data_IF_986602306025
#
_entry.id   IF_986602306025
#
_cell.length_a   1.000
_cell.length_b   1.000
_cell.length_c   1.000
_cell.angle_alpha   90.00
_cell.angle_beta   90.00
_cell.angle_gamma   90.00
#
_symmetry.space_group_name_H-M   'P 1'
#
loop_
_entity.id
_entity.type
_entity.pdbx_description
1 polymer ?
#
# COMPACT_ATOMS: atom_id res chain seq x y z
N UNK A 1 -13.16 3.40 -18.42
CA UNK A 1 -11.61 2.66 -18.67
C UNK A 1 -11.53 1.57 -18.50
N UNK A 2 -10.60 0.59 -19.25
CA UNK A 2 -10.27 -1.37 -18.92
C UNK A 2 -9.26 -0.83 -18.02
N UNK A 3 -9.42 -2.04 -16.83
CA UNK A 3 -8.84 -1.86 -15.83
C UNK A 3 -7.28 -2.34 -15.93
N UNK A 4 -6.12 -1.83 -15.47
CA UNK A 4 -4.68 -2.04 -15.85
C UNK A 4 -4.12 -2.42 -14.38
N UNK A 5 -3.39 -3.44 -14.06
CA UNK A 5 -2.39 -3.65 -13.06
C UNK A 5 -0.82 -3.77 -13.95
N UNK A 6 -0.52 -2.43 -12.99
CA UNK A 6 0.61 -2.04 -13.67
C UNK A 6 2.27 -2.57 -12.46
N UNK A 7 3.09 -3.04 -13.15
CA UNK A 7 4.18 -3.65 -12.87
C UNK A 7 5.23 -2.25 -12.69
N UNK A 8 5.75 -2.18 -11.66
CA UNK A 8 7.10 -1.08 -12.23
C UNK A 8 7.98 -1.83 -11.23
N UNK A 9 9.66 -1.76 -12.01
CA UNK A 9 10.72 -2.51 -11.49
C UNK A 9 12.14 -1.30 -11.51
N UNK A 10 12.79 -0.81 -10.34
CA UNK A 10 13.95 -0.76 -9.89
C UNK A 10 14.86 -1.36 -9.53
N UNK A 11 16.03 -1.67 -10.35
CA UNK A 11 17.21 -2.74 -9.80
C UNK A 11 18.48 -2.33 -9.62
N UNK A 12 18.55 -1.56 -8.45
CA UNK A 12 19.86 -0.79 -8.03
C UNK A 12 20.82 -1.83 -7.08
N UNK A 13 20.29 -2.89 -7.16
CA UNK A 13 21.49 -3.90 -6.44
C UNK A 13 21.35 -5.29 -7.11
N UNK A 14 21.97 -5.84 -6.71
CA UNK A 14 22.09 -7.53 -6.99
C UNK A 14 20.82 -8.02 -6.98
N UNK A 15 21.03 -8.95 -8.23
CA UNK A 15 19.71 -9.35 -8.86
C UNK A 15 19.28 -10.17 -7.94
N UNK A 16 19.75 -11.08 -6.85
CA UNK A 16 20.15 -12.02 -5.38
C UNK A 16 19.08 -10.93 -4.37
N UNK A 17 19.24 -9.43 -4.41
CA UNK A 17 18.78 -9.19 -3.14
C UNK A 17 17.23 -8.95 -3.25
N UNK A 18 16.65 -9.31 -2.08
CA UNK A 18 15.10 -9.28 -2.00
C UNK A 18 14.58 -8.18 -2.37
N UNK A 19 13.43 -7.35 -2.96
CA UNK A 19 13.27 -6.59 -3.56
C UNK A 19 11.88 -5.67 -2.11
N UNK A 20 12.12 -4.49 -1.96
CA UNK A 20 11.28 -4.06 -1.47
C UNK A 20 9.65 -3.93 -2.38
N UNK A 21 8.36 -4.16 -1.72
CA UNK A 21 7.91 -4.15 -3.01
C UNK A 21 6.60 -2.87 -2.25
N UNK A 22 6.22 -2.01 -3.04
CA UNK A 22 5.38 -0.88 -3.07
C UNK A 22 3.70 -1.11 -3.76
N UNK A 23 2.81 -1.13 -2.78
CA UNK A 23 1.56 -1.36 -3.95
C UNK A 23 0.49 -0.20 -3.23
N UNK A 24 0.24 0.76 -4.15
CA UNK A 24 -0.49 1.52 -4.57
C UNK A 24 -2.15 1.90 -5.05
N UNK A 25 -2.84 2.01 -4.07
CA UNK A 25 -4.21 2.18 -4.62
C UNK A 25 -4.39 2.90 -5.95
N UNK A 26 -5.09 2.71 -6.73
CA UNK A 26 -4.85 3.25 -8.38
C UNK A 26 -6.70 3.17 -8.47
N UNK A 27 -7.47 3.65 -7.25
CA UNK A 27 -8.98 3.75 -8.06
C UNK A 27 -8.85 5.04 -8.45
N UNK A 28 -8.76 5.00 -9.94
CA UNK A 28 -8.93 6.83 -10.49
C UNK A 28 -10.48 7.54 -10.49
N UNK A 29 -10.95 6.84 -10.13
CA UNK A 29 -12.27 7.74 -9.65
C UNK A 29 -13.26 6.94 -8.87
N UNK A 30 -13.57 6.89 -7.72
CA UNK A 30 -14.29 6.15 -6.89
C UNK A 30 -15.95 6.78 -6.70
N UNK A 31 -16.77 6.32 -6.98
CA UNK A 31 -18.20 6.52 -6.44
C UNK A 31 -19.22 5.95 -5.75
N UNK A 32 -18.42 5.12 -5.27
CA UNK A 32 -18.76 3.80 -3.90
C UNK A 32 -19.38 2.69 -4.70
N UNK A 33 -19.42 3.26 -6.10
CA UNK A 33 -20.29 1.87 -6.85
C UNK A 33 -21.93 2.37 -6.35
N UNK A 34 -22.65 0.62 -6.74
CA UNK A 34 -23.65 0.08 -6.15
C UNK A 34 -24.18 1.47 -4.69
N UNK A 35 -23.06 0.91 -3.81
CA UNK A 35 -23.04 1.85 -2.22
C UNK A 35 -22.83 3.45 -2.84
N UNK A 36 -23.25 3.92 -3.06
CA UNK A 36 -23.00 5.22 -3.60
C UNK A 36 -22.74 6.33 -2.63
N UNK A 37 -21.42 6.87 -3.12
CA UNK A 37 -20.90 8.17 -1.73
C UNK A 37 -22.06 9.13 -2.15
N UNK A 38 -22.35 10.08 -0.95
CA UNK A 38 -23.00 11.26 -0.94
C UNK A 38 -22.40 12.24 -1.68
N UNK A 39 -23.64 12.88 -2.72
CA UNK A 39 -22.87 13.93 -4.10
C UNK A 39 -21.70 15.12 -3.37
N UNK A 40 -22.01 15.65 -2.47
CA UNK A 40 -21.03 16.41 -1.50
C UNK A 40 -19.59 15.62 -1.53
N UNK A 41 -18.45 17.13 -2.10
CA UNK A 41 -17.25 16.17 -2.27
C UNK A 41 -16.44 15.02 -3.29
N UNK A 42 -17.45 14.72 -4.10
CA UNK A 42 -17.07 12.98 -4.63
C UNK A 42 -16.31 13.96 -5.96
N UNK A 43 -16.06 14.64 -6.32
CA UNK A 43 -15.13 15.50 -7.15
C UNK A 43 -13.81 15.52 -6.89
N UNK A 44 -13.37 15.20 -5.37
CA UNK A 44 -12.31 14.75 -4.61
C UNK A 44 -12.08 13.35 -4.37
N UNK A 45 -13.17 12.48 -5.32
CA UNK A 45 -12.37 10.96 -5.67
C UNK A 45 -11.43 10.55 -6.60
N UNK A 46 -11.13 11.83 -7.21
CA UNK A 46 -9.95 11.90 -8.62
C UNK A 46 -8.57 11.69 -7.63
N UNK A 47 -9.03 11.74 -6.06
CA UNK A 47 -7.18 11.47 -5.17
C UNK A 47 -7.34 10.23 -4.86
N UNK A 48 -8.23 9.25 -5.43
CA UNK A 48 -8.60 8.28 -4.45
C UNK A 48 -7.53 6.94 -5.12
N UNK A 49 -6.37 7.64 -6.16
CA UNK A 49 -5.63 6.95 -6.52
C UNK A 49 -4.48 7.55 -6.15
N UNK A 50 -4.17 8.35 -4.95
CA UNK A 50 -2.86 9.32 -4.68
C UNK A 50 -1.80 7.77 -3.81
N UNK A 51 -2.26 6.72 -3.76
CA UNK A 51 -1.39 5.71 -3.40
C UNK A 51 -0.39 5.41 -4.71
N UNK A 52 -1.34 5.36 -5.54
CA UNK A 52 -0.62 4.63 -7.30
C UNK A 52 0.44 5.91 -7.36
N UNK A 53 -0.31 7.75 -7.07
CA UNK A 53 0.78 8.35 -7.69
C UNK A 53 1.82 8.49 -6.67
N UNK A 54 1.65 7.98 -5.70
CA UNK A 54 2.80 7.83 -4.77
C UNK A 54 3.88 7.33 -4.92
N UNK A 55 3.74 5.85 -5.64
CA UNK A 55 4.35 4.62 -6.21
C UNK A 55 5.45 5.52 -6.85
N UNK A 56 4.65 5.94 -8.48
CA UNK A 56 5.05 7.02 -9.51
C UNK A 56 5.94 8.09 -9.00
N UNK A 57 5.79 8.60 -7.71
CA UNK A 57 6.50 9.70 -7.36
C UNK A 57 7.95 9.19 -6.42
N UNK A 58 7.53 7.94 -6.04
CA UNK A 58 9.14 7.13 -5.21
C UNK A 58 9.63 6.86 -6.49
N UNK A 59 9.57 6.26 -7.23
CA UNK A 59 9.81 5.45 -9.01
C UNK A 59 10.84 6.84 -9.50
N UNK A 60 10.26 7.80 -9.77
CA UNK A 60 10.86 8.68 -10.28
C UNK A 60 11.76 9.41 -9.51
N UNK A 61 11.94 9.56 -8.14
CA UNK A 61 12.68 10.28 -7.57
C UNK A 61 14.12 8.70 -6.99
N UNK A 62 13.99 7.68 -7.17
CA UNK A 62 14.61 6.04 -7.53
C UNK A 62 15.82 6.79 -8.57
N UNK A 63 14.93 6.99 -9.75
CA UNK A 63 15.58 7.17 -11.19
C UNK A 63 16.87 8.28 -10.65
N UNK A 64 16.59 8.93 -10.05
CA UNK A 64 16.94 10.15 -10.19
C UNK A 64 18.58 9.98 -8.70
N UNK A 65 18.12 9.45 -7.98
CA UNK A 65 19.17 9.46 -6.83
C UNK A 65 19.61 7.83 -6.73
N UNK A 66 19.71 7.30 -7.27
CA UNK A 66 20.43 5.83 -7.91
C UNK A 66 20.09 5.00 -6.45
N UNK A 67 19.51 4.79 -5.51
CA UNK A 67 20.09 4.12 -4.56
C UNK A 67 20.55 2.85 -4.78
N UNK A 68 21.18 1.85 -3.46
CA UNK A 68 20.88 0.34 -4.24
C UNK A 68 21.04 -0.56 -3.39
N UNK A 69 19.42 -0.47 -4.00
CA UNK A 69 18.07 -1.37 -3.28
C UNK A 69 17.11 -2.03 -4.92
N UNK A 70 16.72 -3.12 -4.65
CA UNK A 70 15.90 -3.31 -5.52
C UNK A 70 13.98 -2.94 -4.93
N UNK A 71 13.83 -2.18 -5.81
CA UNK A 71 11.82 -2.18 -5.67
C UNK A 71 11.10 -2.53 -6.71
N UNK A 72 10.05 -3.07 -6.26
CA UNK A 72 8.93 -3.58 -7.11
C UNK A 72 7.60 -2.35 -6.80
N UNK A 73 7.46 -1.97 -7.57
CA UNK A 73 6.01 -0.93 -7.44
C UNK A 73 4.64 -2.20 -8.27
N UNK A 74 3.74 -2.26 -7.49
CA UNK A 74 2.49 -2.76 -8.05
C UNK A 74 1.15 -1.79 -7.99
N UNK A 75 0.65 -0.95 -8.59
CA UNK A 75 -0.28 -0.67 -9.21
C UNK A 75 -1.61 -1.67 -9.55
N UNK A 76 -2.72 -1.74 -8.79
CA UNK A 76 -3.80 -2.28 -9.41
C UNK A 76 -4.96 -0.74 -10.02
N UNK A 77 -5.07 -0.62 -11.22
CA UNK A 77 -5.46 0.58 -11.46
C UNK A 77 -7.10 0.70 -12.09
N UNK A 78 -8.30 1.02 -11.63
CA UNK A 78 -9.37 0.94 -12.11
C UNK A 78 -10.37 2.19 -11.44
N UNK A 79 -11.91 2.23 -12.00
CA UNK A 79 -12.69 2.88 -11.27
C UNK A 79 -13.56 2.19 -10.63
N UNK A 80 -14.21 3.10 -9.76
CA UNK A 80 -15.35 2.36 -9.08
C UNK A 80 -16.25 3.04 -9.51
N UNK A 81 -17.36 2.36 -10.22
CA UNK A 81 -18.55 3.07 -11.02
C UNK A 81 -19.97 2.36 -10.99
N UNK A 82 -21.09 2.81 -10.95
CA UNK A 82 -22.28 2.11 -10.74
C UNK A 82 -22.61 2.00 -12.53
N UNK A 83 -22.67 0.74 -12.57
CA UNK A 83 -23.37 0.36 -13.99
C UNK A 83 -24.06 -1.06 -13.64
N UNK A 84 -24.79 -1.48 -14.98
CA UNK A 84 -25.66 -2.88 -15.08
C UNK A 84 -24.93 -4.15 -15.06
N UNK A 85 -23.56 -3.98 -14.71
CA UNK A 85 -22.75 -5.54 -14.36
C UNK A 85 -21.72 -4.82 -13.11
N UNK A 86 -22.31 -3.72 -12.12
CA UNK A 86 -21.29 -3.53 -11.37
C UNK A 86 -21.69 -5.03 -10.32
N UNK A 87 -20.71 -4.94 -9.35
CA UNK A 87 -20.69 -5.67 -8.10
C UNK A 87 -21.83 -5.21 -7.26
N UNK A 88 -22.77 -6.19 -7.20
CA UNK A 88 -23.63 -5.49 -5.83
C UNK A 88 -23.53 -5.70 -4.41
N UNK A 89 -23.75 -5.69 -3.21
CA UNK A 89 -23.89 -5.78 -1.98
C UNK A 89 -24.60 -6.86 -1.69
N UNK A 90 -24.09 -8.20 -1.22
CA UNK A 90 -24.13 -9.13 -1.01
C UNK A 90 -23.53 -10.32 -2.18
N UNK A 91 -23.14 -10.15 -3.10
CA UNK A 91 -22.16 -10.63 -4.62
C UNK A 91 -20.76 -11.11 -3.05
N UNK A 92 -20.58 -12.43 -3.81
CA UNK A 92 -19.36 -13.36 -3.16
C UNK A 92 -18.27 -13.42 -4.41
N UNK A 93 -17.07 -12.88 -4.08
CA UNK A 93 -15.80 -12.77 -5.36
C UNK A 93 -15.22 -13.84 -4.80
N UNK A 94 -14.29 -14.43 -5.61
CA UNK A 94 -12.88 -15.35 -5.09
C UNK A 94 -11.59 -14.18 -5.45
N UNK A 95 -11.10 -13.78 -4.38
CA UNK A 95 -9.79 -13.08 -4.66
C UNK A 95 -8.86 -14.34 -5.32
N UNK A 96 -7.71 -13.70 -5.75
CA UNK A 96 -6.10 -14.07 -6.43
C UNK A 96 -5.70 -15.41 -5.01
N UNK A 97 -5.83 -15.19 -3.92
CA UNK A 97 -5.56 -16.04 -2.96
C UNK A 97 -6.41 -17.29 -2.79
N UNK A 98 -7.34 -17.69 -3.28
CA UNK A 98 -8.18 -18.61 -3.77
C UNK A 98 -9.61 -18.13 -2.54
N UNK A 99 -9.56 -17.15 -1.47
CA UNK A 99 -10.52 -16.65 -0.39
C UNK A 99 -10.97 -16.26 -1.20
N UNK A 100 -12.71 -16.64 -0.39
CA UNK A 100 -13.74 -15.95 -0.91
C UNK A 100 -14.14 -14.97 -0.10
N UNK A 101 -14.83 -13.80 -0.53
CA UNK A 101 -14.89 -12.34 -0.16
C UNK A 101 -16.53 -12.15 -0.18
N UNK A 102 -17.00 -12.17 0.62
CA UNK A 102 -18.72 -11.70 1.12
C UNK A 102 -18.62 -9.93 0.71
N UNK A 103 -19.03 -9.21 -0.48
CA UNK A 103 -19.05 -7.98 -0.41
C UNK A 103 -20.19 -7.26 0.19
N UNK A 104 -19.90 -6.63 1.20
CA UNK A 104 -21.14 -5.91 2.11
C UNK A 104 -21.49 -4.50 1.81
N UNK A 105 -20.42 -4.01 1.13
CA UNK A 105 -20.16 -2.63 0.76
C UNK A 105 -19.31 -2.21 -0.28
N UNK A 106 -19.81 -2.18 -1.81
CA UNK A 106 -19.33 -1.81 -2.83
C UNK A 106 -18.02 -0.98 -2.95
N UNK A 107 -18.74 0.20 -1.80
CA UNK A 107 -17.56 1.78 -1.58
C UNK A 107 -16.28 1.16 -0.45
N UNK A 108 -16.04 -0.20 -0.38
CA UNK A 108 -14.85 -0.51 0.40
C UNK A 108 -13.94 -1.68 -0.78
N UNK A 109 -13.77 -0.91 -1.92
CA UNK A 109 -13.27 -1.24 -2.89
C UNK A 109 -12.18 -1.68 -3.01
N UNK A 110 -11.34 -0.71 -2.51
CA UNK A 110 -9.67 -0.46 -2.20
C UNK A 110 -8.80 -1.49 -1.90
N UNK A 111 -9.87 -2.28 -0.62
CA UNK A 111 -9.18 -3.08 -0.12
C UNK A 111 -8.85 -4.43 -0.93
N UNK A 112 -10.22 -4.66 -1.89
CA UNK A 112 -10.46 -5.66 -2.96
C UNK A 112 -9.52 -5.48 -3.59
N UNK A 113 -8.74 -4.63 -4.33
CA UNK A 113 -7.94 -4.42 -5.09
C UNK A 113 -6.72 -4.65 -4.77
N UNK A 114 -6.52 -3.90 -3.48
CA UNK A 114 -5.13 -4.54 -2.50
C UNK A 114 -4.75 -5.59 -2.54
N UNK A 115 -5.92 -6.59 -1.94
CA UNK A 115 -5.96 -8.16 -1.17
C UNK A 115 -5.08 -8.81 -2.72
N UNK A 116 -5.64 -8.74 -4.20
CA UNK A 116 -5.05 -9.23 -4.86
C UNK A 116 -3.63 -9.16 -5.42
N UNK A 117 -3.17 -7.37 -5.05
CA UNK A 117 -2.08 -6.76 -5.39
C UNK A 117 -1.19 -7.41 -4.43
N UNK A 118 -1.45 -7.63 -3.10
CA UNK A 118 -0.98 -8.15 -1.93
C UNK A 118 -0.57 -9.38 -2.08
N UNK A 119 -1.25 -10.60 -2.65
CA UNK A 119 -1.17 -12.53 -3.21
C UNK A 119 0.10 -12.07 -4.24
N UNK A 120 -0.56 -11.15 -5.22
CA UNK A 120 0.78 -11.10 -6.57
C UNK A 120 2.01 -10.66 -5.83
N UNK A 121 1.99 -9.66 -5.04
CA UNK A 121 3.64 -9.60 -4.26
C UNK A 121 4.34 -10.68 -4.07
N UNK A 122 3.99 -12.04 -3.58
CA UNK A 122 4.28 -13.53 -3.18
C UNK A 122 5.45 -13.21 -3.68
N UNK A 123 5.34 -13.12 -5.81
CA UNK A 123 6.04 -13.53 -6.65
C UNK A 123 7.33 -13.13 -6.66
N UNK A 124 7.78 -11.96 -5.88
CA UNK A 124 9.21 -11.22 -5.97
C UNK A 124 9.81 -11.63 -4.49
N UNK A 125 9.21 -12.39 -3.87
CA UNK A 125 9.81 -13.18 -2.90
C UNK A 125 10.45 -11.99 -1.91
N UNK A 126 9.36 -10.75 -1.56
CA UNK A 126 10.06 -9.42 -1.23
C UNK A 126 10.40 -9.51 0.06
N UNK A 127 11.40 -8.45 0.67
CA UNK A 127 11.86 -8.03 1.93
C UNK A 127 10.98 -7.83 2.85
N UNK A 128 10.10 -7.27 2.32
CA UNK A 128 8.87 -6.43 3.06
C UNK A 128 7.84 -5.56 2.09
N UNK A 129 6.93 -5.58 2.41
CA UNK A 129 5.82 -4.88 1.84
C UNK A 129 5.06 -3.86 2.38
N UNK A 130 5.09 -2.83 1.90
CA UNK A 130 4.38 -1.55 1.70
C UNK A 130 3.27 -1.38 1.08
N UNK A 131 2.25 -1.23 1.70
CA UNK A 131 0.80 -0.99 0.81
C UNK A 131 0.24 0.49 1.41
N UNK A 132 -0.05 1.27 0.11
CA UNK A 132 -0.15 2.93 0.79
C UNK A 132 -1.84 3.02 -0.32
N UNK A 133 -2.84 3.45 0.85
CA UNK A 133 -3.90 3.67 0.07
C UNK A 133 -5.04 4.89 0.44
N UNK A 134 -5.44 5.69 0.29
CA UNK A 134 -6.98 6.38 0.64
C UNK A 134 -7.97 5.45 1.12
N UNK A 135 -7.85 4.72 2.19
CA UNK A 135 -8.50 3.55 2.62
C UNK A 135 -9.77 4.06 3.10
N UNK A 136 -9.95 4.55 3.98
CA UNK A 136 -10.85 4.99 5.38
C UNK A 136 -11.27 6.36 5.73
N UNK A 137 -12.57 6.70 5.64
CA UNK A 137 -12.64 7.99 6.45
C UNK A 137 -12.40 7.84 7.90
N UNK A 138 -12.79 7.15 8.24
CA UNK A 138 -12.40 6.08 9.91
C UNK A 138 -11.01 6.59 10.03
N UNK A 139 -9.84 6.38 9.29
CA UNK A 139 -8.58 7.33 9.67
C UNK A 139 -8.64 8.72 9.49
N UNK A 140 -9.05 9.12 8.50
CA UNK A 140 -9.12 10.62 8.71
C UNK A 140 -10.00 11.26 10.08
N UNK A 141 -10.82 10.73 10.58
CA UNK A 141 -11.57 11.09 11.82
C UNK A 141 -10.75 10.66 12.59
N UNK A 142 -9.73 9.79 12.68
CA UNK A 142 -8.87 9.63 13.85
C UNK A 142 -7.82 10.35 14.04
N UNK A 143 -7.06 10.74 12.71
CA UNK A 143 -5.63 11.26 12.65
C UNK A 143 -6.11 12.70 12.31
N UNK A 144 -6.87 12.84 11.33
CA UNK A 144 -7.21 14.45 10.67
C UNK A 144 -5.94 14.38 9.21
N UNK A 145 -5.90 15.50 9.05
CA UNK A 145 -4.62 15.48 7.89
C UNK A 145 -3.23 15.61 8.38
N UNK A 146 -2.76 15.08 9.68
CA UNK A 146 -1.66 16.13 10.30
C UNK A 146 -0.73 14.51 9.96
N UNK A 147 -1.21 13.40 9.98
CA UNK A 147 -0.36 11.65 10.41
C UNK A 147 -1.06 10.46 9.45
N UNK A 148 -0.50 9.84 8.75
CA UNK A 148 -0.91 8.83 8.09
C UNK A 148 -1.07 7.99 9.06
N UNK A 149 -1.83 6.95 8.75
CA UNK A 149 -2.30 5.52 9.71
C UNK A 149 -1.13 4.77 9.10
N UNK A 150 -0.58 4.52 10.42
CA UNK A 150 0.44 3.44 10.28
C UNK A 150 0.05 1.96 10.70
N UNK A 151 -0.34 1.15 9.76
CA UNK A 151 -0.62 -0.72 10.35
C UNK A 151 0.59 -1.73 10.06
N UNK A 152 0.94 -2.68 10.89
CA UNK A 152 1.90 -3.27 10.89
C UNK A 152 2.00 -4.57 11.65
N UNK A 153 2.36 -5.75 11.26
CA UNK A 153 2.25 -6.79 11.89
C UNK A 153 4.02 -7.20 12.51
N UNK A 154 4.54 -6.51 11.74
CA UNK A 154 5.92 -6.41 12.00
C UNK A 154 6.48 -5.25 12.72
N UNK A 155 7.05 -5.65 14.14
CA UNK A 155 7.27 -4.36 14.72
C UNK A 155 8.48 -3.76 14.30
N UNK A 156 9.63 -4.34 13.72
CA UNK A 156 10.93 -3.91 13.13
C UNK A 156 10.47 -2.79 11.98
N UNK A 157 9.58 -3.18 11.33
CA UNK A 157 9.42 -2.42 10.29
C UNK A 157 8.89 -1.24 9.86
N UNK A 158 7.83 -1.65 11.20
CA UNK A 158 6.83 -0.55 11.79
C UNK A 158 7.62 0.84 12.23
N UNK A 159 8.63 0.13 13.09
CA UNK A 159 9.70 0.99 13.84
C UNK A 159 10.82 1.93 12.54
N UNK A 160 10.90 1.18 11.76
CA UNK A 160 11.61 1.77 10.21
C UNK A 160 10.85 2.95 9.62
N UNK A 161 9.24 2.72 9.27
CA UNK A 161 8.81 3.04 8.58
C UNK A 161 8.22 4.46 9.45
N UNK A 162 8.25 4.55 10.34
CA UNK A 162 7.73 5.82 11.92
C UNK A 162 8.94 6.49 11.80
N UNK A 163 10.14 5.98 12.00
CA UNK A 163 11.22 6.62 12.25
C UNK A 163 11.52 7.56 10.74
N UNK A 164 11.40 6.91 9.52
CA UNK A 164 11.06 7.49 8.55
C UNK A 164 10.60 8.68 8.11
N UNK A 165 9.40 8.37 8.95
CA UNK A 165 8.56 9.31 8.82
C UNK A 165 8.41 11.09 9.25
N UNK A 166 9.37 10.57 10.95
CA UNK A 166 9.86 11.99 11.80
C UNK A 166 10.97 12.37 10.99
N UNK A 167 11.72 11.34 10.59
CA UNK A 167 13.17 11.93 9.83
C UNK A 167 12.84 13.05 8.29
N UNK A 168 11.70 12.18 7.48
CA UNK A 168 11.05 13.52 5.95
C UNK A 168 10.39 14.48 6.65
N UNK A 169 9.68 14.90 7.75
CA UNK A 169 8.63 15.17 8.09
C UNK A 169 7.15 14.94 7.85
N UNK A 170 7.32 13.93 7.12
CA UNK A 170 6.07 13.35 6.31
C UNK A 170 5.88 11.91 7.31
N UNK A 171 5.13 12.71 8.54
CA UNK A 171 4.61 11.54 9.49
C UNK A 171 3.64 10.51 9.54
N UNK A 172 3.99 9.90 10.60
CA UNK A 172 2.51 8.43 10.33
C UNK A 172 2.39 8.17 11.96
N UNK A 173 1.64 7.61 12.18
CA UNK A 173 1.32 7.10 13.35
C UNK A 173 0.71 5.84 13.23
N UNK A 174 1.83 4.78 14.12
CA UNK A 174 0.99 3.12 14.66
C UNK A 174 -0.59 3.70 15.30
N UNK A 175 -1.20 2.55 14.45
CA UNK A 175 -2.34 1.70 14.99
C UNK A 175 -2.35 0.62 15.57
N UNK A 176 -3.29 0.31 15.81
CA UNK A 176 -3.67 -0.99 17.16
C UNK A 176 -3.87 -1.81 15.79
N UNK A 177 -3.74 -3.38 15.75
CA UNK A 177 -3.92 -4.56 14.88
C UNK A 177 -4.33 -5.91 15.87
N UNK A 178 -4.44 -5.51 16.79
CA UNK A 178 -5.03 -6.65 17.58
C UNK A 178 -5.55 -8.10 16.83
N UNK A 179 -5.52 -9.12 17.28
CA UNK A 179 -6.64 -10.15 16.42
C UNK A 179 -8.47 -9.95 16.72
N UNK A 180 -8.79 -9.19 17.70
CA UNK A 180 -9.78 -9.31 17.99
C UNK A 180 -10.74 -8.20 16.85
N UNK A 181 -10.19 -7.60 16.60
CA UNK A 181 -10.54 -6.70 15.50
C UNK A 181 -10.70 -7.74 13.99
N UNK A 182 -10.35 -8.76 13.95
CA UNK A 182 -11.16 -9.68 12.69
C UNK A 182 -12.68 -10.43 13.00
N UNK A 183 -13.16 -10.19 14.37
CA UNK A 183 -14.26 -10.92 14.74
C UNK A 183 -15.24 -9.97 13.74
N UNK A 184 -15.28 -8.83 13.53
CA UNK A 184 -15.98 -8.13 12.67
C UNK A 184 -16.22 -8.28 11.38
N UNK A 185 -15.25 -9.50 10.81
CA UNK A 185 -15.07 -9.41 9.27
C UNK A 185 -15.56 -10.76 8.84
N UNK A 186 -16.51 -11.30 10.02
CA UNK A 186 -17.11 -12.50 9.65
C UNK A 186 -18.01 -12.74 8.92
N UNK A 187 -17.65 -13.52 7.93
CA UNK A 187 -19.12 -13.92 7.18
C UNK A 187 -19.44 -15.55 6.81
N UNK A 188 -21.12 -15.75 6.61
CA UNK A 188 -21.57 -16.73 7.05
C UNK A 188 -21.59 -17.05 5.30
N UNK A 189 -21.37 -16.52 4.38
CA UNK A 189 -21.31 -16.82 2.69
C UNK A 189 -20.46 -17.52 2.35
N UNK A 190 -18.83 -16.57 2.77
CA UNK A 190 -17.82 -16.26 2.31
C UNK A 190 -16.58 -16.46 3.90
N UNK A 191 -15.32 -16.65 3.11
CA UNK A 191 -14.37 -17.04 4.21
C UNK A 191 -14.39 -15.42 5.01
N UNK A 192 -14.22 -14.31 4.22
CA UNK A 192 -14.38 -12.96 5.41
C UNK A 192 -15.28 -11.99 4.38
N UNK A 193 -15.97 -11.24 5.57
CA UNK A 193 -16.68 -10.18 4.66
C UNK A 193 -15.66 -8.74 4.27
N UNK A 194 -15.89 -8.17 3.70
CA UNK A 194 -15.07 -6.71 3.25
C UNK A 194 -15.34 -5.71 4.24
N UNK A 195 -16.26 -5.65 4.57
CA UNK A 195 -16.15 -4.92 5.87
C UNK A 195 -16.61 -5.55 7.07
N UNK A 196 -16.23 -4.97 7.82
CA UNK A 196 -17.10 -4.72 9.36
C UNK A 196 -17.97 -3.60 10.05
N UNK A 197 -18.67 -3.62 11.10
CA UNK A 197 -19.32 -2.41 11.55
C UNK A 197 -18.52 -1.14 11.34
N UNK A 198 -19.30 0.09 11.92
CA UNK A 198 -18.51 1.31 11.88
C UNK A 198 -17.17 1.39 12.49
N UNK A 199 -17.51 0.93 13.85
CA UNK A 199 -16.28 1.02 14.96
C UNK A 199 -15.01 0.64 14.24
N UNK A 200 -13.60 1.25 14.85
CA UNK A 200 -12.78 0.79 14.17
C UNK A 200 -12.14 0.76 12.79
N UNK A 201 -12.98 1.16 12.00
CA UNK A 201 -12.94 1.04 10.33
C UNK A 201 -11.75 0.97 9.74
N UNK A 202 -10.71 1.87 10.38
CA UNK A 202 -9.25 1.59 9.40
C UNK A 202 -8.57 0.13 10.37
N UNK A 203 -9.12 0.21 11.33
CA UNK A 203 -8.55 -1.35 12.17
C UNK A 203 -9.10 -2.91 11.33
N UNK A 204 -10.09 -2.70 11.03
CA UNK A 204 -10.64 -3.56 10.10
C UNK A 204 -10.00 -3.69 8.96
N UNK A 205 -10.31 -2.56 8.33
CA UNK A 205 -10.00 -3.03 6.84
C UNK A 205 -8.00 -2.64 7.58
N UNK A 206 -7.56 -2.49 7.84
CA UNK A 206 -6.27 -2.89 7.65
C UNK A 206 -6.05 -4.41 8.02
N UNK A 207 -7.22 -5.03 9.29
CA UNK A 207 -7.09 -6.39 9.71
C UNK A 207 -7.99 -7.74 8.28
N UNK A 208 -8.34 -7.07 7.24
CA UNK A 208 -8.85 -7.17 5.98
C UNK A 208 -7.34 -7.73 5.58
N UNK A 209 -6.61 -6.37 5.22
CA UNK A 209 -5.51 -6.71 4.26
C UNK A 209 -4.22 -7.38 4.85
N UNK A 210 -4.40 -7.61 6.08
CA UNK A 210 -3.17 -8.27 7.03
C UNK A 210 -3.30 -9.77 6.80
N UNK A 211 -5.14 -10.42 6.68
CA UNK A 211 -5.10 -11.49 6.10
C UNK A 211 -4.93 -12.28 4.95
N UNK A 212 -3.67 -11.42 3.54
CA UNK A 212 -3.33 -11.38 2.36
C UNK A 212 -2.00 -11.12 2.02
N UNK A 213 -1.26 -10.91 3.39
CA UNK A 213 0.15 -10.37 3.69
C UNK A 213 0.80 -11.24 4.58
N UNK A 214 0.60 -12.53 5.00
CA UNK A 214 0.84 -13.66 6.01
C UNK A 214 2.50 -13.99 5.90
N UNK A 215 3.12 -13.81 4.13
CA UNK A 215 4.17 -14.56 3.81
C UNK A 215 5.41 -13.67 3.86
N UNK A 216 5.26 -12.19 4.33
CA UNK A 216 6.40 -11.51 4.50
C UNK A 216 6.32 -10.40 5.30
N UNK A 217 7.39 -9.39 5.72
CA UNK A 217 7.06 -8.71 6.73
C UNK A 217 5.95 -7.75 5.52
N UNK A 218 5.06 -6.85 6.63
CA UNK A 218 3.82 -5.97 5.71
C UNK A 218 3.97 -4.87 7.03
N UNK A 219 3.67 -3.73 5.53
CA UNK A 219 3.06 -2.57 6.17
C UNK A 219 1.96 -1.95 5.55
N UNK A 220 0.85 -1.37 5.95
CA UNK A 220 -0.11 -0.43 5.27
C UNK A 220 0.02 0.53 5.86
N UNK A 221 -0.37 1.73 5.15
CA UNK A 221 -0.72 3.02 5.30
C UNK A 221 -1.37 3.58 4.40
N UNK A 222 -2.83 4.07 5.38
CA UNK A 222 -4.19 4.72 5.40
C UNK A 222 -3.82 6.24 5.50
N UNK A 223 -3.66 6.35 3.95
CA UNK A 223 -3.53 8.18 3.65
C UNK A 223 -4.45 9.01 3.11
N UNK A 224 -5.58 8.75 3.57
CA UNK A 224 -6.87 9.08 3.50
C UNK A 224 -6.81 10.92 3.99
N UNK A 225 -6.10 10.72 5.04
CA UNK A 225 -6.53 12.16 5.59
C UNK A 225 -5.31 13.31 4.64
N UNK A 226 -4.24 12.81 4.73
CA UNK A 226 -2.81 13.20 4.26
C UNK A 226 -3.03 13.25 2.56
N UNK A 227 -3.61 12.28 1.94
CA UNK A 227 -3.10 12.41 0.25
C UNK A 227 -3.39 13.62 -0.67
N UNK A 228 -4.41 14.52 0.15
CA UNK A 228 -5.01 16.07 -0.72
C UNK A 228 -5.52 16.37 0.44
N UNK A 229 -5.71 17.71 0.40
CA UNK A 229 -6.34 19.29 0.68
C UNK A 229 -8.11 19.44 -0.31
N UNK A 230 -8.76 20.09 0.54
CA UNK A 230 -10.01 20.14 0.09
C UNK A 230 -10.11 21.90 0.62
N UNK A 231 -11.36 22.54 -0.16
CA UNK A 231 -11.60 23.52 0.16
C UNK A 231 -10.83 24.43 -0.80
N UNK A 232 -10.09 26.03 0.19
CA UNK A 232 -9.62 26.21 -1.02
C UNK A 232 -8.13 26.07 -1.37
N UNK A 233 -7.56 25.33 -0.58
CA UNK A 233 -6.40 24.62 -0.95
C UNK A 233 -6.13 23.93 -1.51
N UNK A 234 -7.70 23.17 -2.24
CA UNK A 234 -7.83 21.92 -3.11
C UNK A 234 -6.85 21.55 -3.46
N UNK A 235 -6.23 19.97 -4.01
CA UNK A 235 -4.91 19.84 -4.49
C UNK A 235 -3.96 19.00 -3.56
N UNK A 236 -3.58 17.77 -4.65
CA UNK A 236 -2.83 17.01 -3.89
C UNK A 236 -1.56 17.11 -3.13
N UNK A 237 -1.22 16.54 -2.23
CA UNK A 237 0.17 16.94 -1.08
C UNK A 237 1.19 16.38 -1.61
N UNK A 238 1.25 15.16 -2.33
CA UNK A 238 2.43 14.69 -2.62
C UNK A 238 3.17 13.31 -1.48
N UNK A 239 2.07 13.09 -0.15
CA UNK A 239 2.35 12.33 0.64
C UNK A 239 1.99 10.96 0.69
N UNK A 240 2.38 9.95 0.99
CA UNK A 240 3.69 9.78 1.62
C UNK A 240 5.57 9.54 1.05
N UNK A 241 4.97 10.15 -0.22
CA UNK A 241 6.59 10.14 -0.75
C UNK A 241 7.65 9.96 -0.25
N UNK A 242 7.80 11.58 0.16
CA UNK A 242 8.72 11.84 1.60
C UNK A 242 9.48 10.62 2.55
N UNK A 243 8.51 9.88 3.27
CA UNK A 243 8.28 9.19 4.07
C UNK A 243 8.90 7.66 3.36
N UNK A 244 8.49 7.56 2.19
CA UNK A 244 8.59 6.41 1.74
C UNK A 244 10.33 6.06 0.90
N UNK A 245 10.33 7.15 0.61
CA UNK A 245 11.59 7.50 0.31
C UNK A 245 13.03 7.52 1.00
N UNK A 246 12.73 7.95 2.40
CA UNK A 246 13.60 7.84 3.36
C UNK A 246 13.68 6.63 3.80
N UNK A 247 12.71 5.67 4.10
CA UNK A 247 12.62 4.56 3.98
C UNK A 247 13.53 3.14 2.88
N UNK A 248 13.35 3.73 1.94
CA UNK A 248 14.27 2.85 0.91
C UNK A 248 15.87 3.12 0.90
N UNK A 249 16.21 4.92 1.16
CA UNK A 249 17.46 5.30 1.15
C UNK A 249 18.23 4.68 2.20
N UNK A 250 17.23 4.56 3.92
CA UNK A 250 17.92 4.22 4.78
C UNK A 250 18.21 2.51 4.95
N UNK A 251 17.15 1.94 4.39
CA UNK A 251 17.34 0.35 3.97
C UNK A 251 18.41 0.28 2.67
N UNK A 252 18.65 0.72 2.11
CA UNK A 252 19.71 0.73 1.05
C UNK A 252 21.04 0.86 2.24
N UNK A 253 21.13 1.54 3.02
CA UNK A 253 22.20 1.56 4.05
C UNK A 253 22.55 0.78 4.95
N UNK A 254 22.15 0.20 4.99
CA UNK A 254 22.01 -1.27 6.24
C UNK A 254 21.45 -2.31 5.43
N UNK A 255 21.91 -2.65 4.05
CA UNK A 255 22.27 -4.15 3.49
C UNK A 255 23.77 -3.72 3.62
N UNK A 256 24.62 -5.16 3.65
CA UNK A 256 25.67 -5.02 3.69
C UNK A 256 26.12 -5.38 2.26
N UNK A 257 27.07 -4.03 1.57
CA UNK A 257 27.70 -4.38 0.69
C UNK A 257 28.44 -5.70 0.93
N UNK A 258 28.61 -6.70 -0.25
CA UNK A 258 29.81 -7.30 0.08
C UNK A 258 30.81 -6.85 -0.95
N UNK A 259 31.49 -6.57 -0.20
CA UNK A 259 33.10 -6.11 -0.84
C UNK A 259 33.85 -6.95 -1.81
N UNK A 260 33.55 -6.23 -3.25
CA UNK A 260 34.31 -6.77 -4.39
C UNK A 260 35.80 -6.99 -3.71
N UNK A 261 36.26 -8.12 -2.94
CA UNK A 261 37.39 -8.46 -3.12
C UNK A 261 38.17 -8.08 -4.50
N UNK A 262 38.80 -7.43 -4.85
CA UNK A 262 39.51 -7.27 -6.10
C UNK A 262 40.50 -8.69 -6.11
N UNK A 263 40.39 -9.62 -6.65
CA UNK A 263 41.60 -10.59 -7.07
C UNK A 263 42.67 -10.06 -7.77
N UNK A 264 43.84 -9.54 -6.58
CA UNK A 264 45.01 -9.17 -7.07
C UNK A 264 45.80 -10.39 -7.82
N UNK A 265 45.51 -10.12 -9.20
CA UNK A 265 46.48 -11.52 -9.68
C UNK A 265 47.96 -11.28 -9.68
N UNK A 266 48.42 -11.86 -8.76
CA UNK A 266 49.64 -12.02 -8.50
C UNK A 266 50.43 -12.52 -9.89
N UNK A 267 51.35 -11.73 -10.81
CA UNK A 267 51.83 -12.46 -11.62
C UNK A 267 52.83 -13.17 -11.29
N UNK A 268 53.48 -14.67 -11.97
CA UNK A 268 54.66 -15.03 -10.88
C UNK A 268 55.87 -14.53 -12.09
N UNK A 269 56.86 -14.35 -11.30
CA UNK A 269 58.18 -13.96 -11.52
C UNK A 269 58.88 -15.01 -12.14
N UNK A 270 58.80 -14.74 -13.69
CA UNK A 270 60.26 -15.79 -14.27
C UNK A 270 61.64 -15.87 -13.76
N UNK A 271 61.77 -16.78 -13.59
CA UNK A 271 63.59 -17.06 -13.49
C UNK A 271 63.86 -17.11 -14.72
#
# INVERSE_FOLDING_TARGET
>A
EPLRFIVMRYNGAAAAQAPVVLVGKGITFDTGGISIKPAPEMDEMKYDMSGAASVLGVFKALGEIRPSINVVGLIPATENMPDGLAVKPGDVVTSMSGQTIEILNTDAEGRLVLCDALTYAERFKPKAVIDIATLTGACVIALGAVRSGLFSSNDPLAQEIFQAGETSGDACWRMPLDDDYAEGLKSKFADVANVAGRAAGSVTAAKFLQRFAKSFAWAHLDIAGTAWRSGAAKGATGRPVGLLLQYLVSAAKTTPQKSAKAKAKVKPKSA
#
